data_IF_242661419063
#
_entry.id   IF_242661419063
#
_cell.length_a   1.000
_cell.length_b   1.000
_cell.length_c   1.000
_cell.angle_alpha   90.00
_cell.angle_beta   90.00
_cell.angle_gamma   90.00
#
_symmetry.space_group_name_H-M   'P 1'
#
loop_
_entity.id
_entity.type
_entity.pdbx_description
1 polymer ?
#
# COMPACT_ATOMS: atom_id res chain seq x y z
N UNK A 1 2.04 -19.59 7.97
CA UNK A 1 1.17 -18.81 9.43
C UNK A 1 1.59 -17.65 9.21
N UNK A 2 0.95 -16.75 8.64
CA UNK A 2 1.52 -15.29 8.59
C UNK A 2 0.71 -14.53 9.71
N UNK A 3 1.64 -14.13 10.75
CA UNK A 3 0.57 -13.00 11.60
C UNK A 3 -0.04 -12.44 11.16
N UNK A 4 -0.92 -11.68 11.15
CA UNK A 4 -1.67 -10.31 10.48
C UNK A 4 -1.10 -9.27 11.78
N UNK A 5 0.21 -8.84 10.78
CA UNK A 5 0.51 -7.44 11.45
C UNK A 5 0.36 -6.53 10.78
N UNK A 6 -0.60 -5.45 11.62
CA UNK A 6 -1.22 -4.38 11.27
C UNK A 6 0.09 -3.06 11.34
N UNK A 7 0.20 -2.22 10.40
CA UNK A 7 1.31 -1.27 10.45
C UNK A 7 0.70 -0.34 10.54
N UNK A 8 1.10 0.70 11.58
CA UNK A 8 0.60 2.54 10.94
C UNK A 8 1.37 2.64 9.79
N UNK A 9 0.48 3.97 8.85
CA UNK A 9 1.10 3.78 7.84
C UNK A 9 2.72 4.39 7.92
N UNK A 10 3.31 5.19 9.02
CA UNK A 10 4.54 5.00 9.08
C UNK A 10 5.48 4.19 9.13
N UNK A 11 4.89 3.08 10.02
CA UNK A 11 5.72 1.76 10.11
C UNK A 11 5.58 1.15 8.98
N UNK A 12 4.49 1.51 7.66
CA UNK A 12 4.58 0.49 6.38
C UNK A 12 5.21 1.18 5.43
N UNK A 13 5.44 2.86 5.08
CA UNK A 13 6.68 3.44 4.97
C UNK A 13 7.94 3.25 4.96
N UNK A 14 8.34 3.06 6.72
CA UNK A 14 9.72 2.29 6.84
C UNK A 14 10.11 1.05 6.55
N UNK A 15 9.36 -0.06 6.45
CA UNK A 15 9.62 -1.26 5.68
C UNK A 15 9.39 -1.87 4.46
N UNK A 16 9.33 -0.75 3.65
CA UNK A 16 9.30 -0.59 2.08
C UNK A 16 10.80 -0.91 1.82
N UNK A 17 10.97 -1.56 0.84
CA UNK A 17 12.84 -1.52 0.37
C UNK A 17 12.85 -0.30 -0.14
N UNK A 18 12.35 0.84 -0.50
CA UNK A 18 12.84 2.40 -0.53
C UNK A 18 11.94 2.80 0.26
N UNK A 19 12.18 2.95 1.50
CA UNK A 19 11.32 4.07 2.41
C UNK A 19 10.61 5.27 2.04
N UNK A 20 9.15 5.12 2.35
CA UNK A 20 8.36 6.40 2.09
C UNK A 20 7.72 6.85 3.17
N UNK A 21 7.47 8.00 2.99
CA UNK A 21 7.15 9.08 4.28
C UNK A 21 5.40 8.76 4.51
N UNK A 22 5.59 9.00 6.00
CA UNK A 22 3.94 8.76 6.25
C UNK A 22 2.55 9.12 5.57
N UNK A 23 2.99 10.63 5.07
CA UNK A 23 1.93 11.27 4.01
C UNK A 23 1.85 10.32 2.78
N UNK A 24 2.98 9.38 2.02
CA UNK A 24 3.04 8.95 0.89
C UNK A 24 1.95 7.69 0.86
N UNK A 25 2.04 7.05 1.92
CA UNK A 25 1.01 5.95 2.52
C UNK A 25 -0.24 6.14 2.62
N UNK A 26 -0.44 7.49 3.50
CA UNK A 26 -1.49 8.24 3.65
C UNK A 26 -2.64 8.67 2.41
N UNK A 27 -1.22 8.76 1.53
CA UNK A 27 -2.00 9.44 -0.15
C UNK A 27 -2.71 7.96 -0.97
N UNK A 28 -1.58 6.76 -1.06
CA UNK A 28 -1.61 5.75 -1.35
C UNK A 28 -3.27 5.39 -0.89
N UNK A 29 -3.53 5.31 0.60
CA UNK A 29 -5.26 4.74 1.39
C UNK A 29 -6.24 5.79 0.82
N UNK A 30 -6.22 7.00 0.46
CA UNK A 30 -7.40 7.91 0.31
C UNK A 30 -7.45 8.40 -1.27
N UNK A 31 -6.34 8.48 -1.82
CA UNK A 31 -6.47 8.81 -3.46
C UNK A 31 -6.11 7.48 -4.15
N UNK A 32 -5.19 6.99 -3.61
CA UNK A 32 -4.58 5.93 -4.39
C UNK A 32 -3.53 6.25 -5.43
N UNK A 33 -2.96 5.50 -6.30
CA UNK A 33 -1.72 5.42 -7.41
C UNK A 33 -2.44 5.07 -8.71
N UNK A 34 -2.32 5.69 -9.45
CA UNK A 34 -2.62 4.85 -11.14
C UNK A 34 -3.65 3.91 -10.88
N UNK A 35 -5.06 4.71 -10.31
CA UNK A 35 -6.16 3.97 -10.05
C UNK A 35 -6.35 2.73 -9.26
N UNK A 36 -5.58 2.63 -8.97
CA UNK A 36 -5.22 1.84 -7.39
C UNK A 36 -4.98 2.10 -6.18
N UNK A 37 -5.98 1.44 -4.87
CA UNK A 37 -6.42 2.26 -3.90
C UNK A 37 -5.32 1.09 -2.81
N UNK A 38 -4.62 1.70 -1.77
CA UNK A 38 -3.98 1.12 -0.88
C UNK A 38 -5.65 0.50 0.24
N UNK A 39 -5.35 -0.66 0.03
CA UNK A 39 -6.53 -1.34 1.28
C UNK A 39 -6.20 -0.91 2.60
N UNK A 40 -6.83 -0.51 3.54
CA UNK A 40 -6.71 -0.14 4.68
C UNK A 40 -7.97 -0.86 6.12
N UNK A 41 -7.19 -1.00 7.03
CA UNK A 41 -8.48 -1.83 8.08
C UNK A 41 -8.45 -0.84 9.45
N UNK A 42 -9.21 -0.42 9.95
CA UNK A 42 -9.09 0.51 11.79
C UNK A 42 -9.18 -0.65 12.53
N UNK A 43 -7.94 0.00 13.24
CA UNK A 43 -7.76 -0.83 14.49
C UNK A 43 -8.01 0.36 15.20
N UNK A 44 -9.49 0.31 16.20
CA UNK A 44 -9.82 1.24 16.77
C UNK A 44 -10.13 2.25 16.31
N UNK A 45 -9.26 3.87 16.77
CA UNK A 45 -9.31 4.92 15.94
C UNK A 45 -8.08 5.01 14.77
N UNK A 46 -7.52 4.19 14.37
CA UNK A 46 -6.30 3.98 13.94
C UNK A 46 -6.16 3.88 12.68
N UNK A 47 -5.90 3.94 11.52
CA UNK A 47 -5.82 3.57 10.28
C UNK A 47 -5.04 3.02 9.97
N UNK A 48 -4.89 1.65 10.06
CA UNK A 48 -3.79 0.70 9.62
C UNK A 48 -3.76 -0.27 8.36
N UNK A 49 -2.84 -0.77 7.98
CA UNK A 49 -2.77 -1.54 6.72
C UNK A 49 -1.71 -3.12 7.24
N UNK A 50 -2.61 -3.69 6.45
CA UNK A 50 -2.08 -5.10 6.74
C UNK A 50 -0.09 -5.18 5.40
N UNK A 51 0.33 -6.35 5.75
CA UNK A 51 1.79 -6.62 5.11
C UNK A 51 0.69 -6.74 3.32
N UNK A 52 -0.10 -8.26 3.75
CA UNK A 52 -0.79 -8.72 2.69
C UNK A 52 -1.21 -7.49 2.00
N UNK A 53 -2.09 -6.49 2.34
CA UNK A 53 -2.61 -5.14 1.72
C UNK A 53 -1.53 -4.46 0.96
N UNK A 54 -0.48 -4.29 1.50
CA UNK A 54 0.50 -3.80 0.83
C UNK A 54 1.06 -4.74 -0.28
N UNK A 55 1.46 -5.93 0.07
CA UNK A 55 1.51 -7.18 -1.05
C UNK A 55 0.52 -6.57 -2.56
N UNK A 56 -0.66 -6.94 -2.32
CA UNK A 56 -1.89 -6.73 -3.10
C UNK A 56 -1.57 -5.56 -4.07
N UNK A 57 -1.50 -4.18 -3.47
CA UNK A 57 -1.23 -3.21 -3.89
C UNK A 57 -0.08 -2.97 -4.79
N UNK A 58 0.70 -3.29 -4.22
CA UNK A 58 2.14 -3.83 -5.54
C UNK A 58 1.89 -4.48 -6.33
N UNK A 59 1.26 -5.61 -6.45
CA UNK A 59 0.77 -6.58 -7.29
C UNK A 59 0.20 -5.97 -8.95
N UNK A 60 -0.83 -5.38 -7.77
CA UNK A 60 -2.20 -4.47 -9.14
C UNK A 60 -1.31 -3.46 -9.52
N UNK A 61 -0.55 -2.27 -8.85
CA UNK A 61 0.11 -1.39 -9.51
C UNK A 61 1.38 -1.86 -10.48
N UNK A 62 1.81 -3.05 -10.30
CA UNK A 62 2.72 -3.65 -11.16
C UNK A 62 2.31 -4.18 -12.56
N UNK A 63 1.12 -5.00 -12.34
CA UNK A 63 0.17 -5.16 -13.64
C UNK A 63 -0.70 -4.20 -14.23
N UNK A 64 -0.59 -3.18 -13.49
CA UNK A 64 -1.30 -1.72 -14.49
C UNK A 64 0.37 -1.15 -15.36
N UNK A 65 1.67 -1.32 -14.82
CA UNK A 65 2.63 -0.59 -14.80
C UNK A 65 3.29 -1.36 -16.45
N UNK A 66 2.78 -2.85 -16.26
CA UNK A 66 2.85 -3.69 -17.61
C UNK A 66 2.05 -3.24 -18.05
N UNK A 67 0.56 -3.42 -18.40
CA UNK A 67 -0.18 -2.71 -19.38
C UNK A 67 -0.05 -1.69 -19.92
N UNK A 68 0.32 -0.73 -18.94
CA UNK A 68 0.82 0.47 -19.78
C UNK A 68 2.13 0.95 -20.63
N UNK A 69 3.14 -0.20 -20.34
CA UNK A 69 4.41 -0.65 -21.59
C UNK A 69 3.76 -1.36 -22.21
N UNK A 70 2.71 -2.48 -22.42
CA UNK A 70 2.14 -2.86 -23.83
C UNK A 70 1.57 -2.45 -25.15
N UNK A 71 1.31 -1.12 -24.39
CA UNK A 71 0.78 -0.30 -24.70
C UNK A 71 1.00 1.28 -25.73
N UNK A 72 2.41 1.14 -25.23
CA UNK A 72 3.45 2.06 -26.26
C UNK A 72 3.84 1.56 -27.07
#
# INVERSE_FOLDING_TARGET
MTLLAYLTYGEAGRRLPAPKSEDTIRRWATVGLRGVILETVWVGETPCVTAEGLADFFDRLTAVKRGDQEAK
#
